data_IF_271995129819
#
_entry.id   IF_271995129819
#
_cell.length_a   1.000
_cell.length_b   1.000
_cell.length_c   1.000
_cell.angle_alpha   90.00
_cell.angle_beta   90.00
_cell.angle_gamma   90.00
#
_symmetry.space_group_name_H-M   'P 1'
#
loop_
_entity.id
_entity.type
_entity.pdbx_description
1 polymer ?
#
# COMPACT_ATOMS: atom_id res chain seq x y z
N UNK A 1 -7.26 -17.86 12.69
CA UNK A 1 -8.24 -17.13 12.40
C UNK A 1 -7.67 -15.52 11.69
N UNK A 2 -6.45 -15.43 11.79
CA UNK A 2 -6.06 -14.17 11.19
C UNK A 2 -5.64 -13.98 9.72
N UNK A 3 -4.23 -15.38 9.92
CA UNK A 3 -3.76 -14.95 8.71
C UNK A 3 -3.89 -15.82 7.65
N UNK A 4 -4.94 -16.64 7.53
CA UNK A 4 -5.88 -16.82 5.88
C UNK A 4 -6.64 -15.81 5.94
N UNK A 5 -6.75 -14.41 6.82
CA UNK A 5 -7.28 -13.28 5.83
C UNK A 5 -6.65 -12.31 5.13
N UNK A 6 -5.25 -12.88 4.79
CA UNK A 6 -4.67 -12.09 3.79
C UNK A 6 -4.27 -12.33 2.38
N UNK A 7 -5.18 -13.83 2.45
CA UNK A 7 -5.02 -14.41 1.11
C UNK A 7 -6.60 -13.94 0.54
N UNK A 8 -7.50 -13.11 0.90
CA UNK A 8 -8.62 -12.75 0.65
C UNK A 8 -8.84 -11.05 0.26
N UNK A 9 -7.35 -10.29 0.84
CA UNK A 9 -7.42 -8.84 0.52
C UNK A 9 -7.42 -8.68 -0.85
N UNK A 10 -7.18 -7.57 -1.68
CA UNK A 10 -7.04 -7.20 -2.81
C UNK A 10 -5.59 -6.96 -2.71
N UNK A 11 -4.89 -5.84 -1.84
CA UNK A 11 -3.75 -5.68 -1.57
C UNK A 11 -3.33 -5.89 -0.34
N UNK A 12 -2.24 -6.00 0.20
CA UNK A 12 -1.82 -6.83 1.07
C UNK A 12 -0.52 -5.40 1.57
N UNK A 13 -0.05 -4.56 2.59
CA UNK A 13 0.84 -3.67 2.86
C UNK A 13 1.55 -4.38 4.11
N UNK A 14 2.53 -4.99 3.76
CA UNK A 14 3.20 -6.15 4.68
C UNK A 14 4.63 -4.49 5.05
N UNK A 15 4.25 -4.51 6.22
CA UNK A 15 5.74 -3.63 7.30
C UNK A 15 6.79 -4.33 7.67
N UNK A 16 8.26 -4.46 6.96
CA UNK A 16 9.08 -4.88 7.35
C UNK A 16 9.79 -4.37 8.54
N UNK A 17 10.71 -4.66 9.16
CA UNK A 17 11.71 -3.80 9.90
C UNK A 17 13.22 -4.49 9.48
N UNK A 18 14.01 -3.12 9.44
CA UNK A 18 15.49 -3.23 8.68
C UNK A 18 16.44 -3.65 9.45
N UNK A 19 15.99 -3.21 10.97
CA UNK A 19 16.55 -3.37 12.13
C UNK A 19 16.31 -4.53 12.90
N UNK A 20 17.38 -4.82 13.61
CA UNK A 20 17.43 -6.64 14.64
C UNK A 20 16.33 -6.26 15.62
N UNK A 21 15.61 -7.31 14.79
CA UNK A 21 14.20 -8.20 15.57
C UNK A 21 14.19 -9.70 15.95
N UNK A 22 15.53 -9.97 16.01
CA UNK A 22 15.63 -11.26 16.91
C UNK A 22 15.32 -11.60 18.28
N UNK A 23 15.01 -10.55 19.21
CA UNK A 23 14.35 -10.64 20.21
C UNK A 23 13.45 -9.77 20.47
N UNK A 24 11.99 -10.04 20.13
CA UNK A 24 10.92 -9.17 20.29
C UNK A 24 10.57 -8.97 21.69
N UNK A 25 10.80 -9.59 22.46
CA UNK A 25 10.96 -9.11 23.88
C UNK A 25 11.91 -8.44 24.58
N UNK A 26 12.32 -7.83 23.83
CA UNK A 26 13.73 -7.39 24.17
C UNK A 26 12.72 -5.65 24.71
N UNK A 27 13.14 -5.26 26.19
CA UNK A 27 12.15 -3.86 26.04
C UNK A 27 13.33 -2.82 25.83
N UNK A 28 14.42 -2.90 25.47
CA UNK A 28 15.39 -1.62 25.49
C UNK A 28 15.14 -1.54 23.80
N UNK A 29 14.78 -2.48 23.47
CA UNK A 29 14.80 -2.28 21.45
C UNK A 29 12.86 -1.78 21.15
N UNK A 30 13.05 -0.25 21.26
CA UNK A 30 11.18 -0.07 21.05
C UNK A 30 10.94 -0.44 19.50
N UNK A 31 9.67 0.10 19.40
CA UNK A 31 9.33 -0.37 18.11
C UNK A 31 9.79 0.35 17.11
N UNK A 32 10.32 -0.28 16.00
CA UNK A 32 10.96 0.12 14.64
C UNK A 32 9.92 1.29 14.15
N UNK A 33 10.94 2.59 14.25
CA UNK A 33 10.20 3.46 13.13
C UNK A 33 10.31 3.50 12.20
N UNK A 34 9.40 4.32 11.23
CA UNK A 34 9.01 4.18 9.64
C UNK A 34 10.48 4.34 8.84
N UNK A 35 11.30 5.01 9.21
CA UNK A 35 12.53 5.23 8.85
C UNK A 35 13.62 3.69 8.84
N UNK A 36 13.66 3.15 10.07
CA UNK A 36 13.70 1.27 10.07
C UNK A 36 13.28 0.11 9.24
N UNK A 37 12.02 0.55 8.41
CA UNK A 37 10.97 -0.37 8.02
C UNK A 37 10.84 -0.16 6.76
N UNK A 38 10.85 -0.88 5.41
CA UNK A 38 10.34 -0.95 4.30
C UNK A 38 9.22 -1.83 4.37
N UNK A 39 7.99 -1.51 3.38
CA UNK A 39 6.33 -1.97 3.12
C UNK A 39 6.48 -2.84 2.21
N UNK A 40 6.55 -4.30 2.04
CA UNK A 40 6.04 -4.56 0.99
C UNK A 40 4.56 -4.34 0.34
N UNK A 41 4.18 -3.82 -0.69
CA UNK A 41 2.76 -3.99 -1.35
C UNK A 41 2.85 -5.05 -2.23
N UNK A 42 1.99 -6.03 -1.68
CA UNK A 42 1.40 -7.14 -3.11
C UNK A 42 0.15 -6.81 -3.31
N UNK A 43 -0.59 -6.91 -4.64
CA UNK A 43 -1.21 -6.98 -5.40
C UNK A 43 -1.67 -8.37 -5.79
N UNK A 44 -2.99 -8.86 -4.80
CA UNK A 44 -3.02 -10.23 -5.26
C UNK A 44 -4.12 -10.27 -6.19
N UNK A 45 -5.43 -9.55 -6.08
CA UNK A 45 -6.20 -9.79 -7.36
C UNK A 45 -6.30 -8.97 -8.47
N UNK A 46 -5.84 -7.84 -8.29
CA UNK A 46 -5.30 -7.64 -9.53
C UNK A 46 -4.43 -6.39 -9.78
N UNK A 47 -3.73 -7.52 -10.66
CA UNK A 47 -2.54 -7.31 -11.11
C UNK A 47 -2.21 -5.88 -11.82
N UNK A 48 -0.90 -5.31 -11.04
CA UNK A 48 -0.83 -3.95 -11.90
C UNK A 48 -0.30 -4.73 -13.20
N UNK A 49 -0.30 -3.52 -13.82
CA UNK A 49 0.51 -3.61 -15.27
C UNK A 49 2.12 -3.08 -15.05
N UNK A 50 3.27 -3.49 -15.83
CA UNK A 50 4.50 -3.08 -15.86
C UNK A 50 4.58 -1.31 -15.71
N UNK A 51 3.75 -1.01 -16.84
CA UNK A 51 3.92 0.87 -16.87
C UNK A 51 3.35 1.26 -15.48
N UNK A 52 2.27 0.72 -15.13
CA UNK A 52 1.44 1.26 -13.64
C UNK A 52 3.08 1.43 -12.48
N UNK A 53 3.69 -0.30 -12.27
CA UNK A 53 4.38 -0.07 -11.44
C UNK A 53 5.66 0.67 -11.30
N UNK A 54 6.30 1.16 -12.79
CA UNK A 54 7.07 1.75 -13.05
C UNK A 54 6.90 3.22 -12.77
N UNK A 55 5.72 3.86 -13.12
CA UNK A 55 4.97 4.89 -12.52
C UNK A 55 5.14 4.99 -10.90
N UNK A 56 4.88 4.19 -10.19
CA UNK A 56 4.68 4.18 -9.11
C UNK A 56 6.30 4.28 -8.54
N UNK A 57 6.87 3.43 -8.99
CA UNK A 57 8.59 3.87 -8.77
C UNK A 57 9.07 4.98 -9.08
N UNK A 58 8.78 5.58 -9.81
CA UNK A 58 9.31 6.75 -10.15
C UNK A 58 8.81 8.11 -9.57
N UNK A 59 7.23 7.68 -8.86
CA UNK A 59 6.92 8.72 -7.66
C UNK A 59 7.09 8.74 -6.40
N UNK A 60 7.68 7.13 -6.02
CA UNK A 60 7.89 7.04 -4.68
C UNK A 60 9.32 6.75 -4.76
N UNK A 61 10.35 7.63 -4.49
CA UNK A 61 11.57 7.72 -4.47
C UNK A 61 11.95 6.58 -3.19
N UNK A 62 12.98 5.93 -3.52
CA UNK A 62 13.54 4.08 -2.85
C UNK A 62 12.72 3.36 -3.15
N UNK A 63 11.63 3.28 -3.88
CA UNK A 63 11.19 2.32 -3.94
C UNK A 63 11.80 1.15 -5.12
N UNK A 64 11.33 0.01 -5.20
CA UNK A 64 11.82 -1.12 -6.21
C UNK A 64 11.07 -2.40 -6.38
N UNK A 65 11.04 -2.50 -7.84
CA UNK A 65 10.07 -3.76 -7.98
C UNK A 65 10.53 -5.03 -7.37
N UNK A 66 10.17 -5.59 -6.11
CA UNK A 66 10.78 -6.59 -5.67
C UNK A 66 10.26 -7.89 -6.74
N UNK A 67 9.28 -7.87 -7.58
CA UNK A 67 8.43 -9.14 -7.95
C UNK A 67 7.34 -9.00 -8.92
N UNK A 68 6.67 -10.13 -9.70
CA UNK A 68 5.82 -9.52 -10.63
C UNK A 68 4.67 -8.99 -9.73
N UNK A 69 3.71 -8.85 -9.21
CA UNK A 69 2.87 -8.58 -8.30
C UNK A 69 3.44 -7.59 -6.93
N UNK A 70 4.61 -7.45 -7.02
CA UNK A 70 4.80 -6.85 -5.77
C UNK A 70 6.08 -5.46 -5.74
N UNK A 71 5.84 -4.64 -4.51
CA UNK A 71 6.19 -3.59 -5.04
C UNK A 71 6.71 -3.08 -3.77
N UNK A 72 8.33 -3.19 -3.39
CA UNK A 72 9.15 -2.26 -1.89
C UNK A 72 9.02 -0.70 -2.12
N UNK A 73 8.66 -0.41 -0.87
CA UNK A 73 8.77 1.43 -0.43
C UNK A 73 9.85 0.94 0.90
N UNK A 74 10.18 2.96 0.95
CA UNK A 74 10.94 3.09 2.30
C UNK A 74 9.16 3.18 3.19
N UNK A 75 9.54 3.20 4.57
CA UNK A 75 8.63 2.72 5.23
C UNK A 75 7.88 4.26 5.60
N UNK A 76 8.66 4.88 5.76
CA UNK A 76 7.77 7.17 5.59
C UNK A 76 7.04 6.90 4.62
N UNK A 77 7.41 6.27 3.52
CA UNK A 77 6.47 6.72 2.31
C UNK A 77 4.92 5.84 2.12
N UNK A 78 4.62 5.00 3.05
CA UNK A 78 3.99 4.21 3.39
C UNK A 78 2.48 5.16 3.09
N UNK A 79 1.94 6.34 3.67
CA UNK A 79 1.02 7.35 3.22
C UNK A 79 0.43 7.46 2.14
N UNK A 80 1.75 8.14 1.42
CA UNK A 80 1.45 8.53 0.19
C UNK A 80 1.71 7.68 -1.04
N UNK A 81 2.32 6.26 -0.92
CA UNK A 81 1.88 5.15 -1.85
C UNK A 81 0.70 4.41 -1.37
N UNK A 82 -0.07 4.46 -0.43
CA UNK A 82 -1.69 4.57 0.11
C UNK A 82 -2.22 5.32 -0.99
N UNK A 83 -2.16 6.85 -0.59
CA UNK A 83 -3.02 7.38 -1.24
C UNK A 83 -2.86 7.41 -2.99
N UNK A 84 -1.43 7.21 -3.54
CA UNK A 84 -1.33 6.95 -4.54
C UNK A 84 -1.84 5.45 -5.15
N UNK A 85 -1.97 4.28 -4.60
CA UNK A 85 -2.65 3.09 -5.02
C UNK A 85 -4.06 3.32 -5.07
N UNK A 86 -4.52 3.65 -3.77
CA UNK A 86 -6.52 3.69 -3.57
C UNK A 86 -7.10 4.54 -3.57
N UNK A 87 -6.69 5.78 -4.23
CA UNK A 87 -7.54 6.98 -4.29
C UNK A 87 -8.14 6.54 -5.70
N UNK A 88 -8.06 5.90 -6.59
CA UNK A 88 -8.71 5.42 -7.95
C UNK A 88 -9.86 4.11 -7.31
N UNK A 89 -9.24 3.07 -6.77
CA UNK A 89 -10.07 2.51 -5.88
C UNK A 89 -11.48 3.43 -5.24
N UNK A 90 -11.17 3.73 -4.68
CA UNK A 90 -12.05 4.72 -3.88
C UNK A 90 -13.05 5.42 -4.33
N UNK A 91 -12.57 6.22 -5.62
CA UNK A 91 -13.24 7.10 -6.75
C UNK A 91 -14.49 6.10 -7.61
N UNK A 92 -13.65 4.92 -7.93
CA UNK A 92 -14.87 4.09 -8.60
C UNK A 92 -15.79 3.37 -7.67
N UNK A 93 -15.38 3.17 -6.56
CA UNK A 93 -16.27 2.51 -5.78
C UNK A 93 -17.67 3.70 -5.17
N UNK A 94 -16.65 5.30 -4.95
CA UNK A 94 -18.19 6.08 -4.89
C UNK A 94 -19.04 6.44 -5.95
N UNK A 95 -18.37 6.13 -7.05
CA UNK A 95 -19.40 6.20 -8.53
C UNK A 95 -20.46 4.89 -8.53
N UNK A 96 -19.66 3.83 -8.20
CA UNK A 96 -20.62 2.98 -8.12
C UNK A 96 -21.72 2.83 -7.28
N UNK A 97 -21.18 3.87 -6.08
CA UNK A 97 -22.71 4.06 -4.92
C UNK A 97 -23.78 4.96 -5.25
N UNK A 98 -23.49 5.61 -6.32
CA UNK A 98 -24.55 6.71 -7.10
C UNK A 98 -24.55 7.75 -6.75
N UNK A 99 -23.18 8.12 -5.64
CA UNK A 99 -22.96 9.50 -4.70
C UNK A 99 -22.35 10.43 -5.50
N UNK A 100 -21.18 10.50 -6.88
CA UNK A 100 -20.87 11.19 -8.05
C UNK A 100 -22.23 11.87 -8.84
N UNK A 101 -23.65 11.44 -8.50
CA UNK A 101 -24.46 12.13 -9.70
C UNK A 101 -25.29 12.82 -8.81
N UNK A 102 -25.44 12.88 -7.36
CA UNK A 102 -25.85 14.15 -7.39
C UNK A 102 -25.14 15.55 -6.95
N UNK A 103 -24.13 15.72 -7.17
CA UNK A 103 -22.96 16.85 -6.60
C UNK A 103 -23.07 17.50 -8.65
N UNK A 104 -23.50 16.78 -9.26
CA UNK A 104 -23.64 17.59 -10.73
C UNK A 104 -25.21 18.72 -10.96
N UNK A 105 -26.18 17.85 -10.19
CA UNK A 105 -27.48 18.39 -10.40
C UNK A 105 -27.72 19.91 -9.11
N UNK A 106 -26.94 19.52 -8.20
CA UNK A 106 -26.75 20.92 -7.28
C UNK A 106 -26.20 21.68 -7.67
N UNK A 107 -25.46 22.29 -9.07
CA UNK A 107 -24.78 23.44 -9.32
C UNK A 107 -25.79 23.80 -10.66
N UNK A 108 -26.75 23.55 -11.55
CA UNK A 108 -27.33 23.72 -12.15
C UNK A 108 -28.72 24.56 -12.13
#
# INVERSE_FOLDING_TARGET
YIVPQFDNTHINFQRIPIVDTSNPFNKERGIPTAEQSLVLIHFLKNKPTVEYKLNLRGLIEGSFISGFNTLMIPGGKMSYAIELILTQSILDLMAKRGHMGRRKEDQS
#
